data_IF_438701144179
#
_entry.id   IF_438701144179
#
_cell.length_a   1.000
_cell.length_b   1.000
_cell.length_c   1.000
_cell.angle_alpha   90.00
_cell.angle_beta   90.00
_cell.angle_gamma   90.00
#
_symmetry.space_group_name_H-M   'P 1'
#
loop_
_entity.id
_entity.type
_entity.pdbx_description
1 polymer ?
#
# COMPACT_ATOMS: atom_id res chain seq x y z
N UNK A 1 -13.22 -10.82 6.22
CA UNK A 1 -11.97 -11.33 6.18
C UNK A 1 -11.17 -9.95 5.04
N UNK A 2 -10.09 -9.06 6.04
CA UNK A 2 -9.63 -8.29 5.54
C UNK A 2 -8.29 -8.18 4.74
N UNK A 3 -8.40 -7.67 3.74
CA UNK A 3 -6.62 -8.05 3.13
C UNK A 3 -5.84 -6.41 2.90
N UNK A 4 -5.09 -6.20 3.02
CA UNK A 4 -4.10 -5.19 3.13
C UNK A 4 -3.34 -5.37 2.38
N UNK A 5 -3.00 -4.24 1.56
CA UNK A 5 -1.34 -4.53 0.39
C UNK A 5 -0.52 -3.22 0.75
N UNK A 6 0.82 -3.18 0.91
CA UNK A 6 1.63 -2.08 0.98
C UNK A 6 2.38 -2.12 -0.11
N UNK A 7 2.37 -1.51 -1.69
CA UNK A 7 3.34 -0.88 -1.72
C UNK A 7 4.49 -0.14 -1.61
N UNK A 8 4.92 -0.21 -1.69
CA UNK A 8 6.90 0.84 -1.47
C UNK A 8 8.09 0.57 -2.24
N UNK A 9 8.74 1.15 -2.07
CA UNK A 9 10.01 1.84 -2.83
C UNK A 9 11.15 0.75 -1.80
N UNK A 10 12.08 0.56 -2.75
CA UNK A 10 12.76 -0.58 -2.49
C UNK A 10 13.63 0.40 -0.61
N UNK A 11 14.17 -0.73 0.17
CA UNK A 11 15.68 -0.36 1.40
C UNK A 11 15.48 -0.47 2.60
N UNK A 12 13.74 -1.38 2.76
CA UNK A 12 13.64 -1.77 4.05
C UNK A 12 14.03 -2.78 4.33
N UNK A 13 14.77 -3.47 5.25
CA UNK A 13 14.53 -4.88 6.02
C UNK A 13 13.79 -5.41 6.23
N UNK A 14 14.07 -7.08 6.07
CA UNK A 14 12.77 -8.19 6.09
C UNK A 14 12.46 -7.44 7.88
N UNK A 15 13.42 -7.46 8.59
CA UNK A 15 12.29 -7.58 10.14
C UNK A 15 11.68 -5.74 10.13
N UNK A 16 12.26 -4.91 9.32
CA UNK A 16 11.18 -3.97 9.05
C UNK A 16 9.74 -3.99 9.09
N UNK A 17 9.57 -4.81 7.58
CA UNK A 17 8.56 -5.58 6.70
C UNK A 17 7.62 -6.47 7.28
N UNK A 18 8.58 -7.39 8.58
CA UNK A 18 7.85 -8.02 9.51
C UNK A 18 6.62 -6.96 10.31
N UNK A 19 7.47 -6.20 11.07
CA UNK A 19 7.10 -5.15 12.31
C UNK A 19 5.90 -4.49 11.67
N UNK A 20 6.06 -3.95 10.84
CA UNK A 20 4.79 -3.23 9.62
C UNK A 20 3.61 -3.83 9.97
N UNK A 21 3.95 -5.11 9.43
CA UNK A 21 3.14 -6.52 8.94
C UNK A 21 2.32 -6.78 10.06
N UNK A 22 2.89 -6.94 11.11
CA UNK A 22 2.52 -7.11 12.60
C UNK A 22 1.62 -5.75 13.27
N UNK A 23 1.85 -4.98 12.78
CA UNK A 23 0.79 -3.62 13.35
C UNK A 23 -0.26 -3.04 12.27
N UNK A 24 0.14 -3.49 11.11
CA UNK A 24 -1.37 -3.79 10.18
C UNK A 24 -2.22 -4.62 10.90
N UNK A 25 -1.67 -6.04 11.47
CA UNK A 25 -2.59 -7.18 11.46
C UNK A 25 -3.49 -6.66 12.94
N UNK A 26 -2.70 -5.66 14.02
CA UNK A 26 -2.79 -5.52 15.07
C UNK A 26 -4.47 -4.35 15.00
N UNK A 27 -4.01 -3.41 13.85
CA UNK A 27 -4.66 -2.55 13.99
C UNK A 27 -5.79 -2.70 13.57
N UNK A 28 -5.74 -3.31 12.01
CA UNK A 28 -7.28 -4.34 11.76
C UNK A 28 -7.92 -4.85 12.58
N UNK A 29 -7.54 -5.76 13.65
CA UNK A 29 -8.12 -6.32 14.47
C UNK A 29 -8.96 -5.23 15.52
N UNK A 30 -8.18 -4.54 16.20
CA UNK A 30 -8.63 -3.66 16.95
C UNK A 30 -9.84 -2.75 16.60
N UNK A 31 -9.30 -2.07 15.16
CA UNK A 31 -10.80 -1.37 14.57
C UNK A 31 -11.97 -1.75 14.10
N UNK A 32 -11.89 -3.07 13.09
CA UNK A 32 -12.72 -4.30 12.43
C UNK A 32 -13.34 -4.95 13.37
N UNK A 33 -12.70 -5.79 14.59
CA UNK A 33 -13.27 -6.60 15.25
C UNK A 33 -12.92 -8.34 14.31
N UNK A 34 -11.63 -8.13 13.57
CA UNK A 34 -11.59 -9.19 12.62
C UNK A 34 -10.84 -10.25 13.51
N UNK A 35 -10.91 -11.73 13.03
CA UNK A 35 -9.84 -12.62 13.71
C UNK A 35 -9.04 -12.77 13.09
N UNK A 36 -7.03 -12.87 13.56
CA UNK A 36 -5.67 -13.14 12.91
C UNK A 36 -5.63 -13.92 11.72
N UNK A 37 -6.63 -15.26 11.86
CA UNK A 37 -6.65 -16.07 10.87
C UNK A 37 -7.46 -15.60 9.55
N UNK A 38 -7.84 -14.41 9.42
CA UNK A 38 -8.50 -13.97 8.70
C UNK A 38 -8.16 -12.50 7.97
N UNK A 39 -7.08 -12.15 8.85
CA UNK A 39 -6.69 -10.74 8.29
C UNK A 39 -5.42 -11.16 7.13
N UNK A 40 -5.13 -10.58 6.33
CA UNK A 40 -4.12 -10.97 5.11
C UNK A 40 -3.25 -9.69 5.01
N UNK A 41 -2.06 -9.76 4.70
CA UNK A 41 -1.36 -8.64 4.65
C UNK A 41 0.00 -8.74 3.66
N UNK A 42 0.26 -8.12 2.60
CA UNK A 42 1.38 -8.38 1.21
C UNK A 42 1.95 -7.16 1.39
N UNK A 43 3.49 -6.86 1.19
CA UNK A 43 4.17 -5.98 1.34
C UNK A 43 5.05 -6.44 -0.20
N UNK A 44 4.97 -5.47 -1.15
CA UNK A 44 5.84 -5.02 -2.23
C UNK A 44 7.15 -4.11 -2.16
N UNK A 45 8.39 -4.39 -3.29
CA UNK A 45 8.61 -3.20 -3.17
C UNK A 45 8.81 -2.88 -4.98
N UNK A 46 8.56 -1.22 -5.22
CA UNK A 46 8.48 -1.00 -6.61
C UNK A 46 9.69 -0.03 -6.63
N UNK A 47 10.48 -0.46 -7.89
CA UNK A 47 11.05 0.82 -8.08
C UNK A 47 10.61 1.99 -8.25
N UNK A 48 11.11 2.95 -7.66
CA UNK A 48 11.10 4.37 -8.19
C UNK A 48 10.14 4.93 -9.30
N UNK A 49 11.56 4.26 -10.61
CA UNK A 49 10.87 4.60 -11.68
C UNK A 49 9.79 4.00 -12.89
N UNK A 50 9.26 2.48 -11.86
CA UNK A 50 8.01 2.15 -12.20
C UNK A 50 6.64 2.73 -11.31
N UNK A 51 6.93 3.29 -10.49
CA UNK A 51 6.17 4.34 -9.26
C UNK A 51 4.70 4.50 -10.02
N UNK A 52 5.00 5.69 -11.05
CA UNK A 52 4.36 6.63 -11.57
C UNK A 52 3.21 5.29 -12.30
N UNK A 53 3.36 3.92 -13.21
CA UNK A 53 2.44 3.31 -13.68
C UNK A 53 1.74 2.26 -12.78
N UNK A 54 2.88 1.58 -12.22
CA UNK A 54 2.64 0.21 -11.52
C UNK A 54 1.73 0.93 -10.67
N UNK A 55 1.59 2.01 -9.75
CA UNK A 55 1.12 2.38 -7.96
C UNK A 55 0.19 3.35 -8.74
N UNK A 56 0.91 4.97 -8.72
CA UNK A 56 0.29 5.78 -8.68
C UNK A 56 -0.89 6.39 -9.73
N UNK A 57 -0.81 5.64 -10.58
CA UNK A 57 -2.43 5.72 -11.35
C UNK A 57 -3.20 4.33 -11.23
N UNK A 58 -2.76 3.39 -11.14
CA UNK A 58 -4.07 2.37 -10.99
C UNK A 58 -4.36 2.20 -9.79
N UNK A 59 -3.77 2.42 -8.58
CA UNK A 59 -4.05 2.27 -7.04
C UNK A 59 -4.56 3.80 -6.75
N UNK A 60 -4.20 4.61 -6.95
CA UNK A 60 -3.94 6.31 -6.36
C UNK A 60 -5.33 7.15 -7.23
N UNK A 61 -4.63 7.07 -8.43
CA UNK A 61 -5.51 8.35 -9.62
C UNK A 61 -6.97 7.14 -9.77
N UNK A 62 -6.82 6.18 -10.41
CA UNK A 62 -7.98 5.12 -10.70
C UNK A 62 -8.88 4.89 -9.71
N UNK A 63 -8.49 4.95 -8.43
CA UNK A 63 -8.96 4.30 -6.98
C UNK A 63 -8.85 5.52 -5.99
N UNK A 64 -9.29 7.01 -6.45
CA UNK A 64 -9.42 8.20 -5.91
C UNK A 64 -10.25 8.57 -4.80
N UNK A 65 -11.55 7.77 -5.31
CA UNK A 65 -12.78 7.31 -4.45
C UNK A 65 -12.40 6.78 -3.21
N UNK A 66 -11.91 5.71 -3.26
CA UNK A 66 -11.61 4.70 -2.45
C UNK A 66 -10.72 5.05 -1.18
N UNK A 67 -9.70 6.38 -1.87
CA UNK A 67 -8.87 6.73 -0.53
C UNK A 67 -9.14 8.04 0.65
N UNK A 68 -9.18 6.62 1.61
CA UNK A 68 -9.29 7.61 2.93
C UNK A 68 -8.52 7.88 3.44
N UNK A 69 -6.81 8.19 2.70
CA UNK A 69 -5.58 9.21 2.91
C UNK A 69 -5.81 9.46 1.56
N UNK A 70 -5.79 10.75 0.67
CA UNK A 70 -4.82 11.36 -0.46
C UNK A 70 -3.29 11.41 -0.28
N UNK A 71 -3.10 11.73 -1.34
CA UNK A 71 -1.30 11.68 -1.67
C UNK A 71 -0.71 12.75 -1.35
N UNK A 72 0.27 13.07 -0.75
CA UNK A 72 0.96 14.65 -0.53
C UNK A 72 1.93 15.20 -1.95
N UNK A 73 2.28 14.22 -3.01
CA UNK A 73 2.82 13.87 -4.31
C UNK A 73 1.72 13.86 -5.56
N UNK A 74 2.45 14.13 -6.79
CA UNK A 74 1.94 14.04 -7.75
C UNK A 74 2.52 13.70 -9.01
N UNK A 75 2.26 13.12 -9.94
CA UNK A 75 3.08 13.63 -11.08
C UNK A 75 2.30 13.65 -12.49
N UNK A 76 3.07 14.14 -13.09
CA UNK A 76 2.12 14.70 -14.50
C UNK A 76 1.94 13.47 -15.53
N UNK A 77 0.96 14.34 -16.26
CA UNK A 77 -0.08 13.23 -17.22
C UNK A 77 1.41 12.89 -18.36
N UNK A 78 2.38 13.14 -18.85
CA UNK A 78 3.50 12.30 -19.38
C UNK A 78 4.07 11.17 -18.42
N UNK A 79 4.47 11.74 -16.81
CA UNK A 79 4.95 10.21 -16.51
C UNK A 79 4.14 9.19 -16.17
N UNK A 80 2.28 9.62 -15.70
CA UNK A 80 1.07 8.63 -16.15
C UNK A 80 1.62 7.64 -17.13
N UNK A 81 1.74 8.19 -18.72
CA UNK A 81 1.13 8.00 -19.92
C UNK A 81 2.30 7.37 -21.07
N UNK A 82 3.39 7.68 -20.47
CA UNK A 82 4.68 7.60 -21.40
C UNK A 82 5.24 6.51 -20.60
#
# INVERSE_FOLDING_TARGET
MPHVSVKMWPGRTEEQKRALADRIVSAVRETLGASDNSITVSIEEIEPSAWPKAVYKPEIVDKADKLYKKPGYGYSKEELEG
#
